data_IF_408254337045
#
_entry.id   IF_408254337045
#
_cell.length_a   1.000
_cell.length_b   1.000
_cell.length_c   1.000
_cell.angle_alpha   90.00
_cell.angle_beta   90.00
_cell.angle_gamma   90.00
#
_symmetry.space_group_name_H-M   'P 1'
#
loop_
_entity.id
_entity.type
_entity.pdbx_description
1 polymer ?
#
# COMPACT_ATOMS: atom_id res chain seq x y z
N UNK A 1 -9.56 -14.05 10.94
CA UNK A 1 -8.37 -12.94 11.47
C UNK A 1 -8.04 -12.17 10.43
N UNK A 2 -8.23 -11.43 10.33
CA UNK A 2 -8.17 -10.14 9.07
C UNK A 2 -6.99 -9.29 9.52
N UNK A 3 -6.20 -8.32 8.50
CA UNK A 3 -4.79 -7.23 8.62
C UNK A 3 -6.06 -6.19 9.27
N UNK A 4 -5.08 -5.20 10.53
CA UNK A 4 -5.77 -4.42 11.06
C UNK A 4 -6.48 -3.67 9.57
N UNK A 5 -8.16 -3.29 10.12
CA UNK A 5 -8.72 -2.16 9.61
C UNK A 5 -8.77 -0.95 10.09
N UNK A 6 -7.82 -0.67 10.64
CA UNK A 6 -7.48 0.83 11.77
C UNK A 6 -7.43 2.14 10.41
N UNK A 7 -6.32 1.49 9.20
CA UNK A 7 -6.41 2.94 8.67
C UNK A 7 -7.30 2.63 7.18
N UNK A 8 -7.61 3.61 6.89
CA UNK A 8 -8.78 4.10 5.80
C UNK A 8 -8.02 2.81 4.63
N UNK A 9 -9.37 2.20 3.84
CA UNK A 9 -8.97 1.18 2.70
C UNK A 9 -10.19 1.61 1.85
N UNK A 10 -9.78 2.57 0.97
CA UNK A 10 -10.64 3.83 0.30
C UNK A 10 -10.84 2.81 -1.51
N UNK A 11 -10.37 1.69 -1.56
CA UNK A 11 -10.93 0.42 -3.00
C UNK A 11 -11.15 -0.69 -2.02
N UNK A 12 -11.34 -0.47 -0.70
CA UNK A 12 -11.78 -1.97 -0.28
C UNK A 12 -12.93 -1.91 0.81
N UNK A 13 -13.75 -0.58 1.06
CA UNK A 13 -14.54 -0.52 1.97
C UNK A 13 -15.85 -1.25 1.85
N UNK A 14 -15.89 -1.89 0.84
CA UNK A 14 -17.19 -2.41 0.59
C UNK A 14 -17.36 -4.27 0.78
N UNK A 15 -16.28 -4.40 0.81
CA UNK A 15 -15.68 -5.59 1.29
C UNK A 15 -15.26 -5.73 2.97
N UNK A 16 -14.55 -4.85 3.44
CA UNK A 16 -14.88 -4.65 4.97
C UNK A 16 -16.12 -4.55 5.29
N UNK A 17 -17.41 -3.86 4.84
CA UNK A 17 -18.99 -3.75 5.52
C UNK A 17 -19.29 -4.92 5.11
N UNK A 18 -19.07 -6.12 3.84
CA UNK A 18 -19.51 -7.19 3.97
C UNK A 18 -19.17 -8.44 4.79
N UNK A 19 -17.93 -8.64 5.18
CA UNK A 19 -17.18 -9.00 6.03
C UNK A 19 -17.56 -8.83 7.71
N UNK A 20 -18.09 -7.19 8.00
CA UNK A 20 -18.48 -7.06 9.12
C UNK A 20 -19.66 -7.22 9.43
N UNK A 21 -20.71 -7.28 8.20
CA UNK A 21 -22.35 -7.44 8.53
C UNK A 21 -22.33 -8.94 8.32
N UNK A 22 -21.20 -9.75 8.04
CA UNK A 22 -21.35 -11.38 7.81
C UNK A 22 -20.95 -11.84 9.72
N UNK A 23 -20.02 -11.34 10.30
CA UNK A 23 -19.52 -11.40 11.66
C UNK A 23 -21.09 -10.91 12.61
N UNK A 24 -21.57 -9.52 12.51
CA UNK A 24 -22.63 -9.36 13.30
C UNK A 24 -23.96 -10.59 13.30
N UNK A 25 -24.20 -10.99 11.89
CA UNK A 25 -25.25 -11.66 11.90
C UNK A 25 -24.65 -13.44 12.05
N UNK A 26 -23.09 -13.88 12.52
CA UNK A 26 -22.43 -15.24 12.82
C UNK A 26 -21.88 -15.09 13.57
N UNK A 27 -22.59 -14.38 15.01
CA UNK A 27 -21.58 -13.84 16.10
C UNK A 27 -20.50 -15.59 16.79
N UNK A 28 -21.13 -16.38 16.71
CA UNK A 28 -20.09 -17.90 16.71
C UNK A 28 -19.84 -18.42 15.55
N UNK A 29 -20.18 -18.68 14.49
CA UNK A 29 -20.24 -19.14 13.71
C UNK A 29 -19.06 -18.67 12.74
N UNK A 30 -18.95 -16.84 12.89
CA UNK A 30 -17.61 -16.80 12.45
C UNK A 30 -16.61 -17.30 12.84
N UNK A 31 -16.30 -17.84 13.58
CA UNK A 31 -14.99 -18.64 14.06
C UNK A 31 -14.98 -20.33 13.54
N UNK A 32 -16.04 -20.54 13.15
CA UNK A 32 -16.35 -21.81 12.32
C UNK A 32 -16.07 -21.28 10.48
N UNK A 33 -15.84 -20.42 10.29
CA UNK A 33 -15.26 -20.27 8.95
C UNK A 33 -16.58 -19.64 8.25
N UNK A 34 -17.80 -19.39 8.71
CA UNK A 34 -19.06 -19.10 7.99
C UNK A 34 -18.91 -18.15 7.09
N UNK A 35 -18.04 -17.07 7.60
CA UNK A 35 -17.56 -15.78 6.96
C UNK A 35 -16.26 -15.88 6.12
N UNK A 36 -15.80 -17.30 5.47
CA UNK A 36 -14.85 -17.83 4.92
C UNK A 36 -14.77 -16.68 3.35
N UNK A 37 -16.14 -16.66 2.38
CA UNK A 37 -15.95 -16.24 1.32
C UNK A 37 -15.70 -14.70 1.60
N UNK A 38 -16.51 -13.70 2.33
CA UNK A 38 -16.29 -12.35 2.83
C UNK A 38 -14.75 -12.45 2.94
N UNK A 39 -13.86 -13.20 3.77
CA UNK A 39 -12.65 -12.87 3.91
C UNK A 39 -12.36 -12.89 2.98
N UNK A 40 -11.79 -13.90 1.88
CA UNK A 40 -11.76 -14.73 0.81
C UNK A 40 -11.45 -13.23 -0.05
N UNK A 41 -12.68 -12.99 -0.05
CA UNK A 41 -13.01 -11.48 -1.59
C UNK A 41 -12.23 -10.43 -0.67
N UNK A 42 -12.04 -10.21 0.49
CA UNK A 42 -11.36 -8.65 1.70
C UNK A 42 -9.73 -8.94 0.81
N UNK A 43 -9.53 -10.28 1.15
CA UNK A 43 -8.32 -10.40 1.11
C UNK A 43 -7.34 -10.46 -0.25
N UNK A 44 -8.61 -10.50 -1.19
CA UNK A 44 -8.14 -10.43 -2.66
C UNK A 44 -8.03 -8.77 -3.17
N UNK A 45 -8.91 -8.06 -2.51
CA UNK A 45 -9.23 -6.56 -2.43
C UNK A 45 -7.50 -6.06 -1.83
N UNK A 46 -7.45 -6.23 -0.61
CA UNK A 46 -6.02 -5.66 -0.12
C UNK A 46 -4.50 -6.18 -0.03
N UNK A 47 -4.51 -7.06 -1.43
CA UNK A 47 -3.64 -7.86 -2.44
C UNK A 47 -3.54 -6.88 -3.56
N UNK A 48 -5.06 -6.35 -4.16
CA UNK A 48 -5.11 -5.44 -5.04
C UNK A 48 -3.91 -3.70 -4.71
N UNK A 49 -4.97 -3.57 -3.48
CA UNK A 49 -4.61 -2.43 -3.03
C UNK A 49 -2.84 -1.74 -3.00
N UNK A 50 -2.83 -3.17 -2.01
CA UNK A 50 -1.40 -2.84 -2.00
C UNK A 50 -0.39 -3.31 -3.12
N UNK A 51 -0.65 -3.47 -4.06
CA UNK A 51 0.06 -3.94 -5.31
C UNK A 51 0.03 -2.41 -6.22
N UNK A 52 -1.42 -1.78 -5.78
CA UNK A 52 -1.27 -0.55 -6.59
C UNK A 52 -0.57 0.70 -6.06
N UNK A 53 -0.90 0.77 -4.12
CA UNK A 53 0.16 1.40 -2.86
C UNK A 53 1.80 1.20 -3.56
N UNK A 54 2.31 -0.07 -3.65
CA UNK A 54 3.55 -0.37 -3.88
C UNK A 54 3.97 -0.07 -5.42
N UNK A 55 3.66 -0.11 -6.45
CA UNK A 55 3.54 0.40 -7.90
C UNK A 55 3.91 1.79 -7.62
N UNK A 56 2.47 2.65 -6.70
CA UNK A 56 3.10 4.64 -6.79
C UNK A 56 4.53 4.65 -5.93
N UNK A 57 4.24 4.10 -4.94
CA UNK A 57 5.66 4.05 -3.94
C UNK A 57 6.99 3.89 -4.70
N UNK A 58 6.79 3.15 -5.71
CA UNK A 58 7.89 2.68 -6.57
C UNK A 58 8.38 3.94 -7.85
N UNK A 59 6.92 3.82 -7.92
CA UNK A 59 7.13 5.74 -9.13
C UNK A 59 7.99 6.78 -8.30
N UNK A 60 7.55 6.94 -7.19
CA UNK A 60 7.87 8.07 -6.50
C UNK A 60 9.16 8.03 -5.88
N UNK A 61 9.91 7.34 -5.22
CA UNK A 61 11.11 6.36 -5.13
C UNK A 61 12.25 6.81 -6.04
N UNK A 62 11.51 5.95 -7.32
CA UNK A 62 12.62 6.45 -8.64
C UNK A 62 12.85 7.96 -9.50
N UNK A 63 11.95 8.72 -9.14
CA UNK A 63 11.67 10.33 -9.11
C UNK A 63 12.28 10.79 -8.53
N UNK A 64 12.42 10.32 -6.83
CA UNK A 64 13.43 11.33 -6.10
C UNK A 64 14.58 10.89 -6.08
N UNK A 65 15.16 9.13 -6.03
CA UNK A 65 16.21 8.88 -6.72
C UNK A 65 17.14 9.83 -7.79
N UNK A 66 16.48 9.50 -8.77
CA UNK A 66 16.97 10.58 -10.04
C UNK A 66 16.79 12.02 -9.87
N UNK A 67 16.18 12.57 -9.13
CA UNK A 67 16.69 13.67 -8.74
C UNK A 67 17.78 14.32 -7.88
N UNK A 68 17.87 13.55 -6.60
CA UNK A 68 19.32 13.49 -6.04
C UNK A 68 20.11 13.15 -6.64
N UNK A 69 20.21 11.93 -7.39
CA UNK A 69 21.57 11.61 -8.45
C UNK A 69 21.71 12.94 -9.37
N UNK A 70 20.39 13.67 -9.90
CA UNK A 70 21.03 14.94 -10.89
C UNK A 70 21.66 16.25 -9.71
N UNK A 71 20.97 16.70 -8.31
CA UNK A 71 21.86 17.02 -7.55
C UNK A 71 23.34 16.95 -6.99
N UNK A 72 23.44 16.12 -6.87
CA UNK A 72 24.57 15.41 -6.53
C UNK A 72 25.72 15.68 -7.59
N UNK A 73 25.68 14.68 -8.80
CA UNK A 73 26.26 15.47 -10.12
C UNK A 73 26.76 17.20 -10.51
N UNK A 74 25.43 17.93 -10.13
CA UNK A 74 25.46 19.40 -10.38
C UNK A 74 26.47 19.93 -9.04
N UNK A 75 26.64 19.17 -7.99
CA UNK A 75 27.37 19.86 -6.86
C UNK A 75 29.23 18.90 -7.30
N UNK A 76 29.00 18.10 -7.95
CA UNK A 76 30.09 17.57 -8.13
C UNK A 76 30.90 18.61 -9.27
N UNK A 77 30.05 18.81 -10.35
CA UNK A 77 30.45 19.38 -11.09
C UNK A 77 30.87 20.97 -10.79
N UNK A 78 30.21 21.39 -10.45
CA UNK A 78 30.88 22.41 -9.41
C UNK A 78 31.67 22.55 -8.70
N UNK A 79 32.41 21.67 -7.93
CA UNK A 79 33.53 21.59 -6.80
C UNK A 79 35.09 20.93 -8.01
N UNK A 80 34.20 20.48 -9.39
CA UNK A 80 35.61 20.29 -10.60
C UNK A 80 35.88 21.20 -11.41
N UNK A 81 34.92 22.38 -11.37
CA UNK A 81 34.71 23.99 -11.96
C UNK A 81 35.82 24.43 -10.80
N UNK A 82 35.41 24.70 -9.88
CA UNK A 82 35.73 25.78 -9.05
C UNK A 82 37.38 25.22 -8.68
N UNK A 83 38.24 23.88 -8.48
CA UNK A 83 39.26 22.88 -8.39
C UNK A 83 40.32 23.77 -9.64
N UNK A 84 39.54 23.48 -10.47
CA UNK A 84 40.14 24.12 -12.00
C UNK A 84 40.84 25.69 -12.33
N UNK A 85 39.47 26.37 -12.15
CA UNK A 85 39.97 27.47 -11.96
C UNK A 85 40.49 28.11 -10.64
#
# INVERSE_FOLDING_TARGET
MHTPLDRPHPDCQAEIKALLLCHENNPYAKFFGACSDAKTALDWCFKKEKERIRAENLKHAKASDAYVRKKMQERRDRMEKEATE
#
